data_IF_197472080012
#
_entry.id   IF_197472080012
#
_cell.length_a   1.000
_cell.length_b   1.000
_cell.length_c   1.000
_cell.angle_alpha   90.00
_cell.angle_beta   90.00
_cell.angle_gamma   90.00
#
_symmetry.space_group_name_H-M   'P 1'
#
loop_
_entity.id
_entity.type
_entity.pdbx_description
1 polymer ?
#
# COMPACT_ATOMS: atom_id res chain seq x y z
N UNK A 1 15.15 -3.28 -1.33
CA UNK A 1 14.38 -4.45 -0.86
C UNK A 1 13.12 -3.87 -0.10
N UNK A 2 12.35 -5.19 -0.97
CA UNK A 2 11.16 -5.19 0.16
C UNK A 2 11.10 -6.32 1.02
N UNK A 3 10.19 -5.94 2.42
CA UNK A 3 10.09 -6.76 3.59
C UNK A 3 8.85 -7.40 3.81
N UNK A 4 8.91 -8.70 4.01
CA UNK A 4 7.49 -9.20 4.41
C UNK A 4 7.09 -9.02 5.34
N UNK A 5 5.75 -8.40 5.93
CA UNK A 5 4.91 -7.92 6.55
C UNK A 5 4.30 -8.86 7.20
N UNK A 6 3.65 -9.27 8.78
CA UNK A 6 2.39 -9.87 9.02
C UNK A 6 1.75 -8.82 10.13
N UNK A 7 0.78 -8.99 10.35
CA UNK A 7 0.00 -8.03 11.55
C UNK A 7 -0.53 -9.36 12.48
N UNK A 8 -0.02 -8.45 13.73
CA UNK A 8 -0.48 -9.01 14.91
C UNK A 8 -1.57 -8.15 16.03
N UNK A 9 -1.79 -8.84 16.80
CA UNK A 9 -3.40 -8.02 17.59
C UNK A 9 -4.38 -9.24 17.64
N UNK A 10 -5.29 -8.59 18.42
CA UNK A 10 -6.79 -9.02 18.60
C UNK A 10 -7.54 -8.22 17.65
N UNK A 11 -8.49 -9.34 17.95
CA UNK A 11 -10.18 -9.25 17.46
C UNK A 11 -9.98 -9.37 15.96
N UNK A 12 -10.86 -9.05 15.03
CA UNK A 12 -11.44 -9.61 13.76
C UNK A 12 -10.77 -9.01 12.56
N UNK A 13 -10.08 -7.42 13.00
CA UNK A 13 -9.38 -6.37 12.15
C UNK A 13 -7.96 -7.61 11.80
N UNK A 14 -7.62 -7.46 13.51
CA UNK A 14 -5.96 -8.51 13.03
C UNK A 14 -6.30 -9.64 12.32
N UNK A 15 -7.03 -10.47 12.32
CA UNK A 15 -6.89 -11.53 11.88
C UNK A 15 -7.19 -11.49 10.52
N UNK A 16 -7.93 -10.39 9.70
CA UNK A 16 -8.35 -10.04 8.56
C UNK A 16 -7.01 -9.47 8.09
N UNK A 17 -6.28 -8.81 8.89
CA UNK A 17 -5.49 -8.17 8.21
C UNK A 17 -4.00 -9.00 7.83
N UNK A 18 -3.98 -9.83 8.92
CA UNK A 18 -3.39 -11.08 8.72
C UNK A 18 -3.02 -11.80 7.12
N UNK A 19 -4.32 -12.39 7.39
CA UNK A 19 -4.53 -13.14 5.96
C UNK A 19 -4.48 -12.38 4.92
N UNK A 20 -4.61 -11.10 4.73
CA UNK A 20 -4.33 -9.68 3.43
C UNK A 20 -3.07 -10.20 3.67
N UNK A 21 -2.21 -9.77 4.28
CA UNK A 21 -0.40 -9.65 4.27
C UNK A 21 -0.05 -11.65 4.07
N UNK A 22 -0.58 -12.22 4.91
CA UNK A 22 0.09 -13.67 4.19
C UNK A 22 -0.56 -14.13 2.36
N UNK A 23 -1.54 -13.71 2.20
CA UNK A 23 -1.82 -14.02 1.15
C UNK A 23 -1.01 -12.98 -0.11
N UNK A 24 -0.79 -11.65 0.11
CA UNK A 24 -0.02 -10.30 -0.73
C UNK A 24 1.48 -11.49 -0.30
N UNK A 25 1.99 -11.47 0.52
CA UNK A 25 3.66 -11.75 0.75
C UNK A 25 3.67 -13.09 0.35
N UNK A 26 2.67 -14.06 -0.06
CA UNK A 26 2.78 -15.42 -0.61
C UNK A 26 2.91 -15.24 -1.87
N UNK A 27 2.24 -14.38 -2.96
CA UNK A 27 2.57 -13.79 -4.38
C UNK A 27 2.77 -12.79 -3.90
N UNK A 28 4.23 -12.69 -3.50
CA UNK A 28 5.35 -11.53 -3.36
C UNK A 28 5.76 -10.45 -4.39
N UNK A 29 6.20 -11.35 -5.66
CA UNK A 29 6.51 -10.79 -6.80
C UNK A 29 5.62 -10.54 -7.99
N UNK A 30 4.62 -10.51 -7.64
CA UNK A 30 3.12 -10.32 -8.61
C UNK A 30 2.77 -8.93 -7.95
N UNK A 31 2.55 -8.88 -7.07
CA UNK A 31 2.49 -7.75 -5.38
C UNK A 31 3.64 -6.79 -5.91
N UNK A 32 4.44 -7.25 -6.41
CA UNK A 32 5.23 -6.09 -6.37
C UNK A 32 5.79 -4.85 -7.28
N UNK A 33 4.85 -5.08 -8.54
CA UNK A 33 5.00 -3.69 -9.62
C UNK A 33 4.10 -2.60 -9.12
N UNK A 34 5.28 -1.82 -9.10
CA UNK A 34 5.38 -0.10 -8.98
C UNK A 34 3.75 0.47 -9.13
N UNK A 35 3.16 -0.19 -9.97
CA UNK A 35 1.87 0.75 -10.61
C UNK A 35 0.24 0.00 -10.00
N UNK A 36 0.51 -1.62 -9.95
CA UNK A 36 -0.47 -2.52 -9.83
C UNK A 36 -0.63 -2.92 -8.60
N UNK A 37 0.76 -3.18 -7.70
CA UNK A 37 0.99 -4.12 -6.88
C UNK A 37 0.93 -3.06 -5.33
N UNK A 38 0.33 -4.06 -4.55
CA UNK A 38 0.69 -3.68 -3.14
C UNK A 38 1.86 -3.99 -2.40
N UNK A 39 2.94 -4.57 -2.27
CA UNK A 39 4.10 -4.57 -1.77
C UNK A 39 5.26 -2.91 -2.30
N UNK A 40 5.46 -2.57 -1.74
CA UNK A 40 6.36 -1.00 -1.59
C UNK A 40 7.41 -1.50 -1.33
N UNK A 41 8.41 -1.52 -1.77
CA UNK A 41 10.23 -1.84 -0.81
C UNK A 41 9.94 -0.58 0.43
N UNK A 42 10.84 -0.80 1.40
CA UNK A 42 11.26 -0.18 2.18
C UNK A 42 12.42 0.38 2.27
N UNK A 43 13.57 -0.06 1.70
CA UNK A 43 14.90 0.15 1.88
C UNK A 43 15.29 0.38 0.08
N UNK A 44 15.49 1.45 -0.08
CA UNK A 44 16.16 2.58 -1.36
C UNK A 44 18.19 2.47 -1.35
N UNK A 45 18.37 2.93 -2.44
CA UNK A 45 19.21 3.66 -2.30
C UNK A 45 19.22 4.66 -1.91
N UNK A 46 20.06 5.66 -1.02
CA UNK A 46 20.58 6.46 -0.70
C UNK A 46 20.17 7.62 -1.47
N UNK A 47 21.10 7.64 -2.76
CA UNK A 47 21.06 8.68 -3.69
C UNK A 47 19.56 8.89 -4.62
N UNK A 48 19.03 7.65 -4.79
CA UNK A 48 18.04 7.53 -5.40
C UNK A 48 16.56 8.59 -4.60
N UNK A 49 16.65 7.76 -3.34
CA UNK A 49 15.84 8.36 -2.49
C UNK A 49 15.84 9.97 -2.62
N UNK A 50 16.74 10.20 -2.60
CA UNK A 50 17.22 12.00 -2.44
C UNK A 50 16.93 12.70 -3.41
N UNK A 51 17.18 11.77 -4.65
CA UNK A 51 16.31 12.46 -6.24
C UNK A 51 15.07 12.82 -6.02
N UNK A 52 14.10 11.59 -5.51
CA UNK A 52 12.58 11.34 -5.63
C UNK A 52 12.25 12.63 -4.89
N UNK A 53 12.35 12.42 -3.51
CA UNK A 53 11.90 13.71 -2.52
C UNK A 53 12.38 15.16 -3.40
N UNK A 54 13.32 15.25 -3.73
CA UNK A 54 13.69 16.57 -4.60
C UNK A 54 12.42 16.68 -5.36
N UNK A 55 12.02 15.68 -6.41
CA UNK A 55 11.31 15.43 -7.78
C UNK A 55 10.13 15.80 -7.41
N UNK A 56 9.50 14.85 -6.32
CA UNK A 56 7.79 15.25 -5.33
C UNK A 56 7.41 16.44 -4.46
N UNK A 57 8.81 16.65 -4.37
CA UNK A 57 9.21 18.26 -3.23
C UNK A 57 7.19 18.48 -3.02
N UNK A 58 7.36 18.92 -2.35
CA UNK A 58 5.93 19.11 -1.07
C UNK A 58 4.56 18.43 -1.72
N UNK A 59 4.53 17.45 -2.44
CA UNK A 59 4.00 16.12 -2.60
C UNK A 59 3.72 15.50 -1.12
N UNK A 60 4.69 14.94 -1.29
CA UNK A 60 5.18 13.80 0.06
C UNK A 60 5.08 14.06 1.31
N UNK A 61 4.91 15.21 2.05
CA UNK A 61 4.42 15.79 2.93
C UNK A 61 2.99 15.61 3.31
N UNK A 62 1.86 16.13 2.34
CA UNK A 62 0.41 16.24 2.44
C UNK A 62 -0.14 15.01 2.12
N UNK A 63 0.86 13.73 1.65
CA UNK A 63 0.49 12.24 1.18
C UNK A 63 0.44 11.48 2.48
N UNK A 64 -0.98 11.91 3.18
CA UNK A 64 -1.11 10.24 3.97
C UNK A 64 -1.40 9.05 3.87
N UNK A 65 -1.55 8.65 2.64
CA UNK A 65 -1.70 7.52 1.80
C UNK A 65 -1.31 7.84 0.71
N UNK A 66 -0.41 6.59 0.04
CA UNK A 66 0.09 6.63 -1.19
C UNK A 66 1.46 7.49 -1.33
N UNK A 67 1.85 8.10 -0.29
CA UNK A 67 3.35 8.17 -0.09
C UNK A 67 4.27 7.02 -0.62
N UNK A 68 4.05 6.09 -0.12
CA UNK A 68 5.25 5.07 -0.40
C UNK A 68 4.65 4.42 -1.49
N UNK A 69 3.43 4.60 -2.47
CA UNK A 69 3.50 3.70 -3.72
C UNK A 69 3.72 5.13 -4.63
N UNK A 70 4.04 6.44 -4.59
CA UNK A 70 4.41 7.23 -5.33
C UNK A 70 6.09 7.53 -5.03
N UNK A 71 6.66 7.23 -4.04
CA UNK A 71 8.13 7.25 -3.77
C UNK A 71 8.71 5.86 -4.56
N UNK A 72 8.02 4.56 -4.32
CA UNK A 72 8.50 3.52 -5.22
C UNK A 72 8.45 3.65 -6.68
N UNK A 73 7.39 4.51 -7.11
CA UNK A 73 7.34 4.74 -8.79
C UNK A 73 8.55 5.41 -8.97
N UNK A 74 8.27 6.31 -8.79
CA UNK A 74 9.36 6.86 -8.95
C UNK A 74 10.68 6.83 -9.02
N UNK A 75 11.18 5.90 -7.75
CA UNK A 75 12.42 5.32 -7.43
C UNK A 75 12.16 4.40 -9.06
N UNK A 76 11.33 3.49 -8.95
CA UNK A 76 11.76 2.63 -9.99
C UNK A 76 11.78 3.00 -11.12
N UNK A 77 11.29 4.61 -11.44
CA UNK A 77 11.66 5.11 -13.09
C UNK A 77 13.12 5.33 -12.86
N UNK A 78 14.07 6.23 -12.20
CA UNK A 78 14.50 6.47 -11.31
C UNK A 78 15.86 5.46 -11.95
N UNK A 79 15.54 3.98 -11.10
CA UNK A 79 16.62 3.28 -10.78
C UNK A 79 17.39 2.71 -11.97
N UNK A 80 16.56 2.51 -13.20
CA UNK A 80 16.01 1.72 -14.47
C UNK A 80 16.16 0.32 -14.34
N UNK A 81 15.89 -0.30 -12.95
CA UNK A 81 16.41 -1.67 -12.03
C UNK A 81 14.83 -2.24 -13.06
N UNK A 82 15.24 -3.66 -12.91
CA UNK A 82 13.97 -4.69 -13.28
C UNK A 82 13.43 -5.10 -11.94
N UNK A 83 12.23 -5.48 -11.45
CA UNK A 83 11.24 -5.56 -10.61
C UNK A 83 12.41 -6.98 -9.95
N UNK A 84 13.11 -7.99 -11.06
CA UNK A 84 13.77 -9.45 -10.79
C UNK A 84 15.25 -8.28 -9.52
N UNK A 85 15.14 -7.36 -9.70
CA UNK A 85 16.70 -6.51 -8.90
C UNK A 85 16.16 -6.17 -7.06
N UNK A 86 14.43 -6.32 -7.10
CA UNK A 86 13.76 -5.94 -5.65
C UNK A 86 14.35 -6.99 -4.62
N UNK A 87 14.94 -6.98 -3.96
CA UNK A 87 15.13 -8.67 -2.89
C UNK A 87 14.22 -8.29 -1.71
N UNK A 88 13.81 -9.35 -1.31
CA UNK A 88 12.98 -9.58 -0.39
C UNK A 88 13.35 -10.35 1.05
N UNK A 89 13.27 -9.58 1.82
CA UNK A 89 13.47 -10.02 3.39
C UNK A 89 12.25 -11.24 4.07
N UNK A 90 12.32 -11.80 4.42
CA UNK A 90 11.16 -13.01 4.71
C UNK A 90 10.97 -12.74 6.29
N UNK A 91 9.83 -12.55 7.46
CA UNK A 91 9.84 -12.24 8.52
C UNK A 91 10.01 -10.91 9.14
N UNK A 92 10.07 -10.47 8.30
CA UNK A 92 10.62 -8.93 8.61
C UNK A 92 10.28 -7.96 9.56
N UNK A 93 8.94 -8.07 9.28
CA UNK A 93 7.95 -6.79 10.51
C UNK A 93 6.74 -7.67 10.58
N UNK A 94 6.72 -6.98 12.44
CA UNK A 94 5.29 -7.29 12.36
C UNK A 94 4.41 -5.97 13.40
N UNK A 95 3.38 -5.85 12.42
CA UNK A 95 2.48 -4.33 12.44
C UNK A 95 1.47 -5.40 13.18
N UNK A 96 1.55 -3.96 14.40
CA UNK A 96 0.27 -3.74 15.48
C UNK A 96 -0.87 -3.37 14.82
N UNK A 97 -2.08 -4.48 14.75
CA UNK A 97 -3.31 -4.25 14.32
C UNK A 97 -4.04 -2.84 15.16
N UNK A 98 -5.08 -1.88 15.00
CA UNK A 98 -6.18 -1.55 15.64
C UNK A 98 -7.21 -2.60 16.38
N UNK A 99 -7.61 -2.55 17.44
CA UNK A 99 -8.22 -3.38 17.56
C UNK A 99 -9.66 -2.61 17.26
N UNK A 100 -9.72 -1.39 17.69
CA UNK A 100 -11.33 -1.04 17.27
C UNK A 100 -11.67 -0.80 15.64
N UNK A 101 -13.14 -1.45 14.91
CA UNK A 101 -13.23 -1.34 13.92
C UNK A 101 -13.79 -0.06 13.37
N UNK A 102 -14.61 0.67 14.33
CA UNK A 102 -14.79 2.34 14.10
C UNK A 102 -13.18 2.98 13.78
N UNK A 103 -12.09 3.00 14.35
CA UNK A 103 -11.13 3.53 14.34
C UNK A 103 -10.41 3.50 13.12
N UNK A 104 -10.51 1.55 12.51
CA UNK A 104 -9.76 1.27 12.00
C UNK A 104 -10.98 1.85 10.50
N UNK A 105 -11.57 1.98 10.29
CA UNK A 105 -12.80 2.83 9.54
C UNK A 105 -12.51 4.25 9.47
N UNK A 106 -12.51 5.08 10.99
CA UNK A 106 -12.37 5.99 10.55
C UNK A 106 -10.89 6.19 10.12
N UNK A 107 -9.44 5.70 9.72
CA UNK A 107 -8.41 6.00 9.38
C UNK A 107 -8.47 5.91 7.82
N UNK A 108 -9.67 4.70 7.32
CA UNK A 108 -9.60 4.57 6.02
C UNK A 108 -10.85 5.43 5.41
N UNK A 109 -11.52 6.27 6.31
CA UNK A 109 -12.39 7.52 5.41
C UNK A 109 -11.29 8.73 5.19
N UNK A 110 -10.33 8.72 6.40
CA UNK A 110 -9.94 9.83 6.30
C UNK A 110 -8.27 9.82 5.03
N UNK A 111 -7.85 8.77 4.94
CA UNK A 111 -7.38 8.36 3.67
C UNK A 111 -8.36 8.39 1.69
N UNK A 112 -9.45 8.04 1.79
CA UNK A 112 -9.94 8.34 1.24
C UNK A 112 -10.10 10.08 0.86
N UNK A 113 -10.40 11.11 1.81
CA UNK A 113 -10.36 12.28 1.85
C UNK A 113 -8.85 12.96 1.53
N UNK A 114 -7.78 12.51 1.69
CA UNK A 114 -6.11 12.87 1.84
C UNK A 114 -5.97 12.45 -0.03
N UNK A 115 -6.37 11.24 -0.33
CA UNK A 115 -6.26 10.98 -1.66
C UNK A 115 -6.64 12.12 -2.58
N UNK A 116 -7.19 12.83 -2.57
CA UNK A 116 -7.89 13.71 -3.50
C UNK A 116 -6.76 14.53 -4.08
N UNK A 117 -5.47 14.77 -3.12
CA UNK A 117 -4.58 16.01 -4.05
C UNK A 117 -4.03 15.17 -5.01
N UNK A 118 -4.10 13.67 -4.78
CA UNK A 118 -3.57 13.07 -6.57
C UNK A 118 -4.06 13.41 -7.51
N UNK A 119 -5.61 13.91 -7.56
CA UNK A 119 -6.33 13.86 -8.40
C UNK A 119 -5.97 15.58 -9.69
N UNK A 120 -5.65 15.02 -10.72
CA UNK A 120 -5.22 16.25 -11.61
C UNK A 120 -3.38 16.45 -11.57
N UNK A 121 -2.85 15.02 -11.33
CA UNK A 121 -1.43 15.27 -10.65
C UNK A 121 -1.20 13.99 -11.77
N UNK A 122 -0.17 13.71 -12.21
CA UNK A 122 0.60 12.67 -13.05
C UNK A 122 0.54 11.33 -11.95
N UNK A 123 -0.04 11.42 -10.81
CA UNK A 123 0.03 10.04 -10.33
C UNK A 123 -1.37 9.63 -10.18
N UNK A 124 -2.76 10.30 -10.18
CA UNK A 124 -3.90 10.21 -10.53
C UNK A 124 -4.27 8.59 -10.90
N UNK A 125 -3.32 8.19 -11.53
CA UNK A 125 -3.41 6.73 -11.83
C UNK A 125 -3.92 5.83 -10.70
N UNK A 126 -3.34 5.99 -9.75
CA UNK A 126 -2.87 5.28 -8.20
C UNK A 126 -4.46 5.21 -7.41
N UNK A 127 -5.84 6.06 -7.86
CA UNK A 127 -7.09 6.49 -7.72
C UNK A 127 -7.46 5.46 -8.16
N UNK A 128 -7.34 5.28 -9.54
CA UNK A 128 -7.81 4.48 -10.02
C UNK A 128 -7.70 2.65 -10.22
N UNK A 129 -6.15 2.32 -10.12
CA UNK A 129 -5.52 1.45 -9.93
C UNK A 129 -5.58 1.04 -8.74
N UNK A 130 -6.77 0.56 -7.61
CA UNK A 130 -6.43 0.68 -6.21
C UNK A 130 -5.54 -0.53 -5.21
N UNK A 131 -4.76 -1.04 -6.46
CA UNK A 131 -3.83 -2.04 -5.70
C UNK A 131 -4.67 -3.55 -5.75
N UNK A 132 -4.92 -3.64 -7.12
CA UNK A 132 -5.13 -5.16 -7.30
C UNK A 132 -4.21 -6.47 -6.55
N UNK A 133 -5.12 -6.74 -5.44
CA UNK A 133 -4.50 -8.14 -4.74
C UNK A 133 -4.53 -9.46 -5.81
N UNK A 134 -3.16 -9.35 -6.43
CA UNK A 134 -2.72 -10.51 -6.63
C UNK A 134 -3.46 -12.17 -5.76
N UNK A 135 -3.80 -12.80 -6.05
CA UNK A 135 -3.81 -14.05 -5.42
C UNK A 135 -5.12 -14.76 -6.28
N UNK A 136 -5.32 -16.11 -5.75
CA UNK A 136 -6.50 -16.60 -6.16
C UNK A 136 -7.64 -16.45 -6.15
N UNK A 137 -9.16 -17.06 -6.84
CA UNK A 137 -10.12 -16.31 -6.96
C UNK A 137 -10.61 -16.79 -5.40
N UNK A 138 -9.97 -18.06 -4.74
CA UNK A 138 -10.73 -18.30 -3.38
C UNK A 138 -9.96 -16.92 -2.24
N UNK A 139 -8.98 -17.10 -2.41
CA UNK A 139 -8.01 -15.70 -1.69
C UNK A 139 -8.47 -14.52 -1.56
N UNK A 140 -9.21 -14.04 -3.19
CA UNK A 140 -9.58 -12.88 -3.22
C UNK A 140 -11.40 -12.54 -2.36
N UNK A 141 -12.08 -14.35 -2.39
CA UNK A 141 -13.42 -13.64 -1.64
C UNK A 141 -13.13 -14.35 -0.13
N UNK A 142 -12.45 -14.54 0.39
CA UNK A 142 -11.96 -14.53 1.45
C UNK A 142 -11.40 -13.06 2.11
N UNK A 143 -11.52 -12.36 1.54
CA UNK A 143 -10.78 -10.72 1.83
C UNK A 143 -11.82 -9.49 1.06
N UNK A 144 -12.96 -10.39 1.23
CA UNK A 144 -14.22 -9.72 0.84
C UNK A 144 -14.39 -8.67 1.76
N UNK A 145 -14.26 -8.80 2.81
CA UNK A 145 -14.98 -8.55 4.46
C UNK A 145 -14.06 -7.29 4.73
N UNK A 146 -12.76 -7.79 4.28
CA UNK A 146 -11.95 -6.86 5.03
C UNK A 146 -11.78 -5.83 3.71
N UNK A 147 -11.95 -6.03 2.44
CA UNK A 147 -11.68 -4.79 1.64
C UNK A 147 -13.20 -3.65 1.26
N UNK A 148 -14.16 -4.29 1.70
CA UNK A 148 -15.53 -4.11 1.88
C UNK A 148 -15.27 -2.77 3.44
N UNK A 149 -14.21 -3.17 4.48
CA UNK A 149 -14.23 -2.65 5.64
C UNK A 149 -13.34 -1.72 5.37
N UNK A 150 -12.65 -1.51 4.33
CA UNK A 150 -11.40 -0.44 4.02
C UNK A 150 -12.01 0.19 3.37
N UNK A 151 -13.01 -0.14 2.06
CA UNK A 151 -13.17 0.43 0.91
C UNK A 151 -14.20 1.09 0.88
N UNK A 152 -15.69 1.21 1.80
CA UNK A 152 -16.36 1.65 2.03
C UNK A 152 -16.33 2.93 2.64
N UNK A 153 -15.64 3.16 4.04
CA UNK A 153 -15.00 4.11 4.18
C UNK A 153 -13.90 5.42 3.82
N UNK A 154 -13.63 4.76 2.60
CA UNK A 154 -12.31 5.35 1.78
C UNK A 154 -13.44 6.19 0.59
N UNK A 155 -13.93 4.96 0.09
CA UNK A 155 -15.13 6.03 -1.07
C UNK A 155 -15.89 7.36 -0.17
N UNK A 156 -16.37 6.88 1.10
CA UNK A 156 -16.94 7.97 1.62
C UNK A 156 -16.47 9.57 1.72
N UNK A 157 -15.08 9.01 2.70
CA UNK A 157 -14.54 10.09 2.48
C UNK A 157 -13.86 10.89 1.30
N UNK A 158 -13.69 10.03 0.31
CA UNK A 158 -12.74 10.68 -1.14
C UNK A 158 -13.85 11.29 -1.44
N UNK A 159 -15.38 10.97 -1.26
CA UNK A 159 -16.28 11.93 -2.38
C UNK A 159 -17.10 13.31 -1.48
N UNK A 160 -16.63 12.84 0.31
CA UNK A 160 -17.00 14.25 1.08
C UNK A 160 -16.24 15.12 0.73
#
# INVERSE_FOLDING_TARGET
MALEETSVGKGIIARLNRLDKEIVHRHWRENLNPVLGVIKPRFYDRDILLKVYRDINGLADKLIMYEDAVVYYEAYKLSNSCLTDVGYVERAIYHLEEESLFRYMKKWYKYGKSSKILKHTEYEFFLKNKGIRKGSFKERVELLPLVLSKGIPYLIGYLS
#
